data_IF_470829323615
#
_entry.id   IF_470829323615
#
_cell.length_a   1.000
_cell.length_b   1.000
_cell.length_c   1.000
_cell.angle_alpha   90.00
_cell.angle_beta   90.00
_cell.angle_gamma   90.00
#
_symmetry.space_group_name_H-M   'P 1'
#
loop_
_entity.id
_entity.type
_entity.pdbx_description
1 polymer ?
#
# COMPACT_ATOMS: atom_id res chain seq x y z
N UNK A 1 -23.87 31.76 -51.45
CA UNK A 1 -24.16 30.06 -52.20
C UNK A 1 -23.32 29.43 -50.55
N UNK A 2 -24.29 29.12 -50.06
CA UNK A 2 -24.99 28.09 -49.67
C UNK A 2 -24.00 26.78 -49.50
N UNK A 3 -23.52 25.80 -48.45
CA UNK A 3 -24.80 25.27 -48.11
C UNK A 3 -24.17 24.70 -46.47
N UNK A 4 -25.11 25.26 -45.86
CA UNK A 4 -25.15 24.34 -44.71
C UNK A 4 -25.64 22.91 -44.84
N UNK A 5 -24.64 21.86 -43.72
CA UNK A 5 -24.86 20.37 -43.80
C UNK A 5 -25.41 20.33 -42.05
N UNK A 6 -26.32 19.79 -42.09
CA UNK A 6 -26.78 19.51 -40.72
C UNK A 6 -26.75 18.20 -40.69
N UNK A 7 -26.09 17.40 -39.57
CA UNK A 7 -26.17 15.79 -39.50
C UNK A 7 -26.92 15.61 -38.44
N UNK A 8 -28.01 15.28 -38.47
CA UNK A 8 -29.21 14.79 -37.14
C UNK A 8 -28.56 13.76 -36.35
N UNK A 9 -29.36 14.44 -35.28
CA UNK A 9 -29.36 13.25 -33.79
C UNK A 9 -30.16 12.33 -34.26
N UNK A 10 -29.93 10.98 -34.12
CA UNK A 10 -30.29 9.81 -33.65
C UNK A 10 -29.80 9.31 -32.19
N UNK A 11 -30.49 8.77 -31.36
CA UNK A 11 -32.03 7.84 -31.06
C UNK A 11 -31.99 7.09 -29.76
N UNK A 12 -32.72 7.28 -28.74
CA UNK A 12 -32.88 6.44 -28.06
C UNK A 12 -33.18 4.96 -27.63
N UNK A 13 -32.10 3.96 -27.20
CA UNK A 13 -33.00 3.17 -26.41
C UNK A 13 -31.55 2.76 -25.50
N UNK A 14 -31.87 2.37 -23.64
CA UNK A 14 -31.43 1.96 -22.53
C UNK A 14 -32.13 0.57 -22.85
N UNK A 15 -31.01 -0.65 -22.90
CA UNK A 15 -31.24 -1.69 -22.56
C UNK A 15 -32.54 -2.21 -21.47
N UNK A 16 -33.39 -2.75 -20.87
CA UNK A 16 -34.13 -3.22 -20.27
C UNK A 16 -33.03 -4.16 -19.26
N UNK A 17 -33.71 -3.59 -17.71
CA UNK A 17 -33.14 -4.30 -16.94
C UNK A 17 -33.07 -5.70 -16.62
N UNK A 18 -32.68 -6.46 -16.62
CA UNK A 18 -32.85 -7.66 -16.09
C UNK A 18 -32.65 -7.71 -14.78
N UNK A 19 -33.50 -7.91 -14.55
CA UNK A 19 -33.43 -8.86 -12.76
C UNK A 19 -33.03 -9.64 -12.24
N UNK A 20 -31.73 -10.04 -11.82
CA UNK A 20 -31.44 -10.90 -11.70
C UNK A 20 -31.80 -11.46 -10.37
N UNK A 21 -33.07 -12.35 -9.83
CA UNK A 21 -32.89 -12.45 -8.94
C UNK A 21 -31.68 -13.68 -8.09
N UNK A 22 -31.74 -13.13 -6.94
CA UNK A 22 -30.89 -13.23 -5.95
C UNK A 22 -31.50 -15.35 -4.86
N UNK A 23 -30.32 -16.15 -5.58
CA UNK A 23 -30.69 -16.88 -4.90
C UNK A 23 -30.63 -16.86 -3.53
N UNK A 24 -31.22 -17.00 -2.54
CA UNK A 24 -31.57 -17.63 -0.85
C UNK A 24 -30.21 -18.22 -0.83
N UNK A 25 -29.76 -18.91 0.50
CA UNK A 25 -29.27 -19.89 1.13
C UNK A 25 -29.05 -20.90 0.61
N UNK A 26 -27.76 -21.19 1.11
CA UNK A 26 -26.68 -21.89 2.11
C UNK A 26 -25.81 -21.32 2.46
N UNK A 27 -25.90 -20.87 3.97
CA UNK A 27 -24.49 -21.37 4.91
C UNK A 27 -24.55 -22.76 5.23
N UNK A 28 -23.13 -23.40 5.16
CA UNK A 28 -23.20 -24.60 5.90
C UNK A 28 -22.78 -24.04 7.38
N UNK A 29 -23.49 -24.86 7.94
CA UNK A 29 -23.34 -24.22 9.42
C UNK A 29 -21.59 -25.26 9.84
N UNK A 30 -20.79 -24.35 10.14
CA UNK A 30 -19.51 -24.77 10.75
C UNK A 30 -20.13 -25.07 12.30
N UNK A 31 -19.54 -26.22 12.94
CA UNK A 31 -19.57 -26.92 14.35
C UNK A 31 -18.34 -25.75 15.25
N UNK A 32 -19.26 -25.87 15.98
CA UNK A 32 -18.50 -25.12 16.93
C UNK A 32 -17.50 -26.68 17.89
N UNK A 33 -16.26 -26.58 17.45
CA UNK A 33 -15.18 -27.29 18.22
C UNK A 33 -15.04 -26.36 19.44
N UNK A 34 -15.78 -26.58 20.43
CA UNK A 34 -15.22 -26.34 21.94
C UNK A 34 -14.26 -27.60 22.16
N UNK A 35 -12.75 -27.00 22.09
CA UNK A 35 -12.48 -28.28 22.77
C UNK A 35 -11.30 -27.39 24.29
N UNK A 36 -12.13 -27.45 25.09
CA UNK A 36 -11.43 -27.77 26.60
C UNK A 36 -10.89 -28.47 27.21
N UNK A 37 -10.07 -28.45 27.22
CA UNK A 37 -9.31 -29.41 28.43
C UNK A 37 -8.05 -29.86 27.74
N UNK A 38 -6.98 -30.12 28.14
CA UNK A 38 -6.69 -30.34 29.90
C UNK A 38 -5.09 -29.83 29.70
N UNK A 39 -4.75 -29.42 30.64
CA UNK A 39 -3.40 -28.93 31.60
C UNK A 39 -3.02 -30.77 32.03
N UNK A 40 -1.82 -30.73 31.46
CA UNK A 40 -0.97 -32.10 32.28
C UNK A 40 0.12 -31.83 32.34
N UNK A 41 0.62 -30.98 33.44
CA UNK A 41 1.81 -31.49 33.47
C UNK A 41 2.37 -33.20 33.87
N UNK A 42 3.36 -33.35 32.66
CA UNK A 42 3.78 -34.68 32.58
C UNK A 42 5.46 -34.14 32.69
N UNK A 43 6.58 -34.70 33.53
CA UNK A 43 8.11 -34.49 33.67
C UNK A 43 8.62 -36.16 33.02
N UNK A 44 8.97 -35.78 31.68
CA UNK A 44 9.75 -36.64 31.50
C UNK A 44 10.72 -35.87 30.81
N UNK A 45 12.19 -36.23 31.43
CA UNK A 45 13.36 -35.81 30.84
C UNK A 45 13.67 -36.15 29.37
N UNK A 46 14.03 -35.01 28.49
CA UNK A 46 14.68 -35.11 27.31
C UNK A 46 15.94 -35.40 27.65
N UNK A 47 16.95 -36.28 27.15
CA UNK A 47 17.93 -36.52 27.18
C UNK A 47 19.07 -35.39 26.22
N UNK A 48 20.29 -35.45 26.60
CA UNK A 48 21.18 -33.97 26.37
C UNK A 48 21.22 -34.28 24.42
N UNK A 49 20.12 -33.09 23.69
CA UNK A 49 19.95 -33.18 22.35
C UNK A 49 21.49 -32.24 22.06
N UNK A 50 22.47 -32.64 20.62
CA UNK A 50 23.52 -32.38 20.42
C UNK A 50 22.95 -30.81 20.31
N UNK A 51 24.02 -30.01 21.00
CA UNK A 51 23.36 -28.19 20.39
C UNK A 51 23.86 -27.93 19.41
N UNK A 52 22.96 -28.02 18.58
CA UNK A 52 23.09 -26.94 17.69
C UNK A 52 23.26 -25.91 17.30
N UNK A 53 24.13 -25.21 17.20
CA UNK A 53 24.50 -23.89 17.33
C UNK A 53 23.46 -23.39 16.57
N UNK A 54 22.73 -22.11 16.84
CA UNK A 54 21.70 -21.61 16.13
C UNK A 54 22.75 -20.81 14.75
N UNK A 55 21.89 -21.45 13.53
CA UNK A 55 22.50 -20.61 12.79
C UNK A 55 23.29 -19.07 12.92
N UNK A 56 24.11 -18.18 12.16
CA UNK A 56 24.17 -16.90 12.39
C UNK A 56 22.71 -16.13 11.89
N UNK A 57 22.71 -15.45 12.82
CA UNK A 57 21.57 -15.07 12.61
C UNK A 57 22.13 -13.25 12.07
N UNK A 58 22.27 -13.38 10.19
CA UNK A 58 22.73 -12.33 9.89
C UNK A 58 21.62 -11.10 10.10
N UNK A 59 21.94 -10.71 11.57
CA UNK A 59 21.02 -9.39 11.58
C UNK A 59 21.70 -8.14 10.52
N UNK A 60 20.44 -8.33 9.42
CA UNK A 60 20.82 -7.43 8.35
C UNK A 60 19.49 -5.84 9.12
N UNK A 61 20.83 -5.17 9.68
CA UNK A 61 20.88 -3.79 9.94
C UNK A 61 20.10 -2.86 9.33
N UNK A 62 18.93 -3.38 8.73
CA UNK A 62 17.86 -2.33 8.11
C UNK A 62 17.54 -1.03 8.74
N UNK A 63 17.50 -1.32 9.82
CA UNK A 63 17.66 -0.10 10.74
C UNK A 63 18.89 1.13 10.62
N UNK A 64 19.36 1.34 9.62
CA UNK A 64 20.35 2.28 9.23
C UNK A 64 19.46 3.85 9.46
N UNK A 65 19.70 4.20 10.45
CA UNK A 65 19.08 5.48 10.88
C UNK A 65 19.46 6.39 9.62
N UNK A 66 18.66 7.17 9.02
CA UNK A 66 19.01 7.94 7.74
C UNK A 66 20.09 8.87 8.43
N UNK A 67 21.47 9.07 7.75
CA UNK A 67 22.37 10.39 7.92
C UNK A 67 21.60 11.22 7.87
N UNK A 68 21.53 11.99 9.28
CA UNK A 68 21.60 13.28 10.06
C UNK A 68 22.50 14.31 9.16
N UNK A 69 22.93 13.76 7.63
CA UNK A 69 23.89 14.92 6.96
C UNK A 69 22.79 15.90 5.64
N UNK A 70 23.02 16.94 6.00
CA UNK A 70 22.88 18.38 4.78
C UNK A 70 23.16 17.59 3.27
N UNK A 71 21.96 16.56 3.36
CA UNK A 71 21.50 15.94 1.97
C UNK A 71 21.26 17.17 0.89
N UNK A 72 21.36 17.60 -0.01
CA UNK A 72 20.86 18.25 -0.88
C UNK A 72 19.18 18.35 -1.13
N UNK A 73 18.60 19.30 -1.20
CA UNK A 73 17.42 19.31 -1.30
C UNK A 73 16.93 17.84 -2.37
N UNK A 74 16.21 16.90 -1.96
CA UNK A 74 15.81 15.87 -2.74
C UNK A 74 15.67 16.09 -4.24
N UNK A 75 16.41 15.68 -5.22
CA UNK A 75 16.10 16.00 -6.28
C UNK A 75 15.26 15.57 -7.58
N UNK A 76 14.24 15.04 -6.99
CA UNK A 76 13.21 14.37 -7.29
C UNK A 76 12.34 14.93 -7.54
N UNK A 77 11.47 14.94 -9.09
CA UNK A 77 10.28 15.65 -10.12
C UNK A 77 9.32 15.34 -9.15
N UNK A 78 8.49 16.10 -8.62
CA UNK A 78 6.94 15.70 -8.35
C UNK A 78 5.92 15.70 -9.78
N UNK A 79 5.53 14.58 -9.73
CA UNK A 79 4.10 14.61 -10.40
C UNK A 79 3.01 14.35 -10.12
N UNK A 80 2.10 14.90 -10.58
CA UNK A 80 0.64 15.20 -10.09
C UNK A 80 0.02 14.85 -11.56
N UNK A 81 -1.36 14.50 -11.00
CA UNK A 81 -2.81 14.01 -11.78
C UNK A 81 -2.75 14.94 -12.66
N UNK A 82 -3.22 14.76 -13.51
CA UNK A 82 -3.40 13.51 -14.28
C UNK A 82 -2.37 13.09 -15.03
N UNK A 83 -1.53 12.91 -15.05
CA UNK A 83 -0.82 12.62 -15.33
C UNK A 83 0.05 12.71 -16.84
N UNK A 84 -0.40 13.44 -17.64
CA UNK A 84 -0.77 13.65 -18.77
C UNK A 84 0.82 14.62 -19.16
N UNK A 85 1.15 15.20 -18.25
CA UNK A 85 2.27 16.13 -18.23
C UNK A 85 3.34 15.41 -17.43
N UNK A 86 4.49 14.97 -17.77
CA UNK A 86 5.49 13.78 -17.37
C UNK A 86 6.62 14.94 -17.36
N UNK A 87 7.85 14.85 -16.77
CA UNK A 87 9.11 15.41 -16.55
C UNK A 87 9.75 14.55 -17.74
N UNK A 88 10.79 15.69 -18.22
CA UNK A 88 11.52 15.29 -20.04
C UNK A 88 11.00 15.01 -20.90
N UNK A 89 9.43 15.53 -20.51
CA UNK A 89 8.99 15.73 -22.48
C UNK A 89 8.69 14.23 -22.39
N UNK A 90 8.56 13.27 -21.39
CA UNK A 90 8.72 11.79 -21.60
C UNK A 90 6.99 11.50 -22.35
N UNK A 91 6.60 10.90 -23.50
CA UNK A 91 5.57 10.20 -23.80
C UNK A 91 5.92 9.17 -22.99
N UNK A 92 4.37 8.73 -22.37
CA UNK A 92 4.42 7.05 -21.97
C UNK A 92 3.18 6.71 -23.00
N UNK A 93 3.76 5.66 -23.69
CA UNK A 93 2.12 4.73 -24.09
C UNK A 93 1.53 3.93 -23.66
N UNK A 94 1.83 3.93 -22.02
CA UNK A 94 0.80 2.85 -21.09
C UNK A 94 0.22 4.00 -20.04
N UNK A 95 -1.06 3.78 -19.24
CA UNK A 95 -1.11 4.77 -18.01
C UNK A 95 -0.13 4.51 -17.18
N UNK A 96 -0.18 5.85 -16.17
CA UNK A 96 0.93 5.82 -15.07
C UNK A 96 0.67 4.99 -14.51
N UNK A 97 2.07 3.42 -13.54
CA UNK A 97 1.30 2.82 -12.98
C UNK A 97 3.09 2.75 -12.11
N UNK A 98 2.33 1.67 -11.14
CA UNK A 98 3.55 1.79 -9.88
C UNK A 98 5.04 1.18 -10.60
N UNK A 99 4.59 -0.06 -11.90
CA UNK A 99 6.18 -0.31 -12.54
C UNK A 99 7.08 1.04 -12.84
N UNK A 100 5.81 1.54 -14.25
CA UNK A 100 6.58 3.18 -14.59
C UNK A 100 7.46 3.89 -13.20
N UNK A 101 6.81 4.18 -12.08
CA UNK A 101 7.47 5.04 -11.11
C UNK A 101 8.12 4.24 -10.27
N UNK A 102 8.88 2.77 -10.62
CA UNK A 102 9.54 1.78 -10.29
C UNK A 102 11.08 2.13 -10.94
N UNK A 103 11.12 1.74 -12.24
CA UNK A 103 11.93 1.77 -13.20
C UNK A 103 12.63 3.80 -12.97
N UNK A 104 11.77 4.62 -12.61
CA UNK A 104 11.77 6.08 -12.63
C UNK A 104 12.41 6.41 -11.22
N UNK A 105 13.60 6.05 -10.82
CA UNK A 105 13.92 6.61 -9.29
C UNK A 105 13.55 8.07 -8.69
N UNK A 106 14.14 9.11 -9.86
CA UNK A 106 13.77 10.25 -9.70
C UNK A 106 12.70 10.53 -9.72
N UNK A 107 11.52 9.88 -9.94
CA UNK A 107 10.00 10.03 -9.83
C UNK A 107 8.85 10.09 -8.72
N UNK A 108 8.70 11.32 -8.17
CA UNK A 108 7.82 10.81 -7.17
C UNK A 108 6.51 11.61 -7.14
N UNK A 109 5.34 10.57 -6.71
CA UNK A 109 3.84 11.68 -6.53
C UNK A 109 3.97 12.72 -5.67
N UNK A 110 3.49 13.84 -5.42
CA UNK A 110 3.43 14.87 -4.38
C UNK A 110 1.89 13.92 -3.48
N UNK A 111 2.35 14.58 -2.27
CA UNK A 111 1.47 13.80 -1.20
C UNK A 111 0.19 14.84 -1.55
N UNK A 112 0.43 16.20 -1.81
CA UNK A 112 -0.87 16.93 -1.62
C UNK A 112 -2.53 16.99 -2.50
N UNK A 113 -2.11 16.12 -3.96
CA UNK A 113 -3.15 15.26 -4.26
C UNK A 113 -3.42 14.42 -4.17
N UNK A 114 -3.66 13.64 -2.52
CA UNK A 114 -3.30 12.53 -2.16
C UNK A 114 -4.56 12.61 -1.07
N UNK A 115 -5.30 12.03 -0.77
CA UNK A 115 -6.26 12.09 0.52
C UNK A 115 -5.52 11.52 1.51
N UNK A 116 -5.56 12.38 2.62
CA UNK A 116 -4.50 11.90 3.55
C UNK A 116 -5.65 12.16 5.10
N UNK A 117 -4.82 10.90 5.88
CA UNK A 117 -5.45 10.32 7.10
C UNK A 117 -5.56 11.39 8.15
N UNK A 118 -5.39 12.58 7.93
CA UNK A 118 -5.43 14.08 8.88
C UNK A 118 -6.87 14.61 8.89
N UNK A 119 -8.04 14.09 7.83
CA UNK A 119 -9.42 14.95 7.43
C UNK A 119 -9.17 15.71 6.53
N UNK A 120 -8.66 16.98 6.07
CA UNK A 120 -8.57 17.74 5.32
C UNK A 120 -8.26 17.42 4.13
N UNK A 121 -9.39 16.89 3.29
CA UNK A 121 -8.84 16.51 1.73
C UNK A 121 -9.62 18.20 0.98
N UNK A 122 -9.11 18.95 0.68
CA UNK A 122 -9.12 19.90 -0.36
C UNK A 122 -10.05 19.24 -1.51
N UNK A 123 -10.86 20.24 -2.12
CA UNK A 123 -11.39 20.00 -3.09
C UNK A 123 -10.57 19.92 -4.44
N UNK A 124 -10.44 18.30 -5.00
CA UNK A 124 -9.24 17.91 -6.12
C UNK A 124 -8.87 16.95 -5.64
N UNK A 125 -8.91 16.53 -4.33
CA UNK A 125 -7.64 14.96 -3.86
C UNK A 125 -8.47 14.34 -4.35
N UNK A 126 -7.43 12.94 -4.73
CA UNK A 126 -7.92 11.65 -5.13
C UNK A 126 -7.10 10.96 -3.88
N UNK A 127 -8.35 9.83 -4.14
CA UNK A 127 -7.56 8.54 -3.67
C UNK A 127 -6.74 7.32 -4.26
N UNK A 128 -5.34 7.24 -3.52
CA UNK A 128 -3.82 6.81 -4.07
C UNK A 128 -5.18 5.50 -4.96
N UNK A 129 -4.46 5.84 -6.69
CA UNK A 129 -5.30 4.86 -7.16
C UNK A 129 -4.76 3.24 -7.07
N UNK A 130 -5.30 2.10 -7.70
CA UNK A 130 -4.94 0.90 -7.56
C UNK A 130 -4.02 0.58 -8.49
N UNK A 131 -3.90 1.47 -9.75
CA UNK A 131 -2.96 1.45 -10.87
C UNK A 131 -1.39 1.85 -10.56
N UNK A 132 -0.72 2.11 -9.18
CA UNK A 132 0.16 2.81 -8.19
C UNK A 132 0.37 1.69 -7.59
N UNK A 133 -0.41 1.10 -6.59
CA UNK A 133 -0.21 -0.21 -6.05
C UNK A 133 0.42 -1.05 -6.82
N UNK A 134 2.21 -1.40 -5.68
CA UNK A 134 2.60 -2.48 -6.05
C UNK A 134 1.77 -4.14 -6.49
N UNK A 135 2.11 -4.66 -7.84
CA UNK A 135 1.36 -5.76 -8.32
C UNK A 135 1.30 -6.82 -6.95
N UNK A 136 0.57 -7.40 -6.84
CA UNK A 136 0.62 -8.79 -5.75
C UNK A 136 1.25 -9.92 -6.45
N UNK A 137 2.57 -9.66 -5.34
CA UNK A 137 3.82 -10.84 -5.49
C UNK A 137 3.08 -12.30 -6.25
N UNK A 138 3.52 -12.92 -7.12
CA UNK A 138 2.46 -14.80 -7.23
C UNK A 138 4.18 -14.96 -6.77
N UNK A 139 4.89 -15.33 -6.13
CA UNK A 139 5.41 -16.13 -5.50
C UNK A 139 7.30 -15.96 -5.49
N UNK A 140 7.85 -14.81 -5.83
CA UNK A 140 9.52 -13.94 -6.10
C UNK A 140 9.83 -13.39 -4.55
N UNK A 141 10.72 -14.52 -4.28
CA UNK A 141 11.29 -14.60 -2.54
C UNK A 141 11.80 -13.00 -2.67
N UNK A 142 12.13 -12.24 -3.78
CA UNK A 142 13.15 -10.94 -4.02
C UNK A 142 12.48 -10.21 -4.40
N UNK A 143 11.31 -9.38 -4.23
CA UNK A 143 10.32 -8.35 -4.37
C UNK A 143 11.35 -7.10 -3.66
N UNK A 144 11.80 -6.55 -4.65
CA UNK A 144 12.18 -4.57 -4.19
C UNK A 144 11.16 -4.11 -4.67
N UNK A 145 10.46 -3.00 -3.48
CA UNK A 145 9.81 -2.42 -4.01
C UNK A 145 9.92 -1.07 -3.64
N UNK A 146 9.75 0.64 -4.22
CA UNK A 146 10.32 1.37 -3.54
C UNK A 146 8.76 2.19 -3.23
N UNK A 147 9.13 3.25 -1.86
CA UNK A 147 8.02 4.06 -1.78
C UNK A 147 7.75 5.27 -3.28
N UNK A 148 6.29 5.34 -3.44
CA UNK A 148 6.23 6.38 -4.78
C UNK A 148 6.69 7.97 -4.42
N UNK A 149 6.30 7.88 -2.69
CA UNK A 149 6.62 9.20 -2.41
C UNK A 149 7.80 9.74 -1.84
N UNK A 150 8.55 8.90 -1.82
CA UNK A 150 9.75 9.06 -1.12
C UNK A 150 11.56 8.07 -1.55
N UNK A 151 12.67 8.38 -1.50
CA UNK A 151 13.58 7.15 -1.72
C UNK A 151 13.25 5.88 -1.38
N UNK A 152 12.97 5.78 -0.50
CA UNK A 152 12.61 4.38 0.60
C UNK A 152 12.47 3.17 -0.52
N UNK A 153 13.20 2.08 0.09
CA UNK A 153 13.00 0.75 -0.45
C UNK A 153 12.99 0.01 0.44
N UNK A 154 12.11 -1.39 0.18
CA UNK A 154 11.21 -2.08 1.01
C UNK A 154 11.69 -3.78 -0.06
N UNK A 155 12.26 -4.38 1.11
CA UNK A 155 13.16 -5.64 0.21
C UNK A 155 12.09 -6.76 0.92
N UNK A 156 11.88 -7.98 0.60
CA UNK A 156 11.68 -9.16 0.99
C UNK A 156 10.48 -9.73 0.47
N UNK A 157 10.10 -11.03 1.56
CA UNK A 157 9.20 -11.88 1.29
C UNK A 157 7.56 -11.02 1.61
N UNK A 158 7.71 -9.78 2.85
CA UNK A 158 6.67 -9.03 3.21
C UNK A 158 7.22 -7.63 2.74
N UNK A 159 7.12 -7.26 1.97
CA UNK A 159 7.83 -5.66 1.21
C UNK A 159 6.81 -5.11 1.08
N UNK A 160 5.61 -5.50 0.35
CA UNK A 160 4.46 -4.70 0.53
C UNK A 160 3.54 -3.99 1.67
N UNK A 161 3.87 -5.13 2.70
CA UNK A 161 3.14 -4.94 3.99
C UNK A 161 3.95 -3.90 4.54
N UNK A 162 5.46 -3.44 4.45
CA UNK A 162 6.16 -2.93 5.05
C UNK A 162 6.15 -1.62 3.71
N UNK A 163 5.95 -1.58 2.62
CA UNK A 163 5.48 -0.22 1.93
C UNK A 163 4.25 -0.31 2.15
N UNK A 164 3.01 -0.82 2.17
CA UNK A 164 1.90 -0.29 2.95
C UNK A 164 1.94 0.72 3.98
N UNK A 165 2.54 -0.52 5.20
CA UNK A 165 3.05 0.72 6.44
C UNK A 165 3.72 1.87 6.27
N UNK A 166 4.39 1.95 5.48
CA UNK A 166 5.28 3.07 5.09
C UNK A 166 4.74 4.21 4.22
N UNK A 167 3.92 3.89 3.70
CA UNK A 167 3.02 4.56 2.91
C UNK A 167 1.78 5.77 3.64
N UNK A 168 1.10 4.56 4.98
CA UNK A 168 0.18 5.42 5.56
C UNK A 168 0.86 5.96 6.38
N UNK A 169 2.22 5.48 7.48
CA UNK A 169 2.68 6.37 8.61
C UNK A 169 3.64 7.33 8.36
N UNK A 170 4.11 7.44 7.11
CA UNK A 170 5.13 8.49 6.99
C UNK A 170 4.23 9.88 6.08
N UNK A 171 3.64 9.22 4.91
CA UNK A 171 3.02 10.00 3.81
C UNK A 171 0.98 10.16 3.86
N UNK A 172 0.89 9.62 5.22
CA UNK A 172 -0.19 9.91 5.64
C UNK A 172 -1.57 9.49 4.43
N UNK A 173 -1.35 9.04 3.51
CA UNK A 173 -1.86 8.92 2.19
C UNK A 173 -2.84 7.37 3.00
N UNK A 174 -4.30 7.77 2.07
CA UNK A 174 -5.57 6.75 2.32
C UNK A 174 -5.66 5.96 0.93
N UNK A 175 -5.43 4.65 0.95
CA UNK A 175 -5.85 3.82 -0.06
C UNK A 175 -6.90 3.62 -0.16
N UNK A 176 -7.46 3.36 -1.77
CA UNK A 176 -8.53 3.03 -2.04
C UNK A 176 -9.44 1.89 -1.35
N UNK A 177 -8.77 1.00 -0.94
CA UNK A 177 -9.70 0.20 0.17
C UNK A 177 -9.78 0.39 1.38
N UNK A 178 -9.38 1.61 2.22
CA UNK A 178 -9.53 1.96 3.32
C UNK A 178 -11.23 2.42 2.97
N UNK A 179 -11.91 1.84 3.82
CA UNK A 179 -12.84 2.44 3.92
C UNK A 179 -12.62 3.34 4.72
N UNK A 180 -13.34 5.14 4.41
CA UNK A 180 -13.28 6.05 5.46
C UNK A 180 -14.22 5.82 6.13
N UNK A 181 -13.88 4.88 7.67
CA UNK A 181 -14.40 5.14 8.77
C UNK A 181 -14.07 6.05 9.31
N UNK A 182 -15.01 7.20 9.21
CA UNK A 182 -15.19 7.99 10.45
C UNK A 182 -14.69 7.71 11.88
N UNK A 183 -13.56 8.26 12.09
CA UNK A 183 -12.79 8.40 13.30
C UNK A 183 -12.69 7.12 13.90
N UNK A 184 -11.18 6.77 13.99
CA UNK A 184 -10.03 6.84 15.49
C UNK A 184 -9.36 7.46 15.26
N UNK A 185 -8.99 8.44 15.96
CA UNK A 185 -7.62 9.26 16.15
C UNK A 185 -7.13 8.19 17.27
N UNK A 186 -6.42 6.90 16.62
CA UNK A 186 -6.11 6.86 18.00
C UNK A 186 -4.61 6.96 18.02
N UNK A 187 -4.67 7.94 19.07
CA UNK A 187 -3.36 8.86 20.04
C UNK A 187 -2.06 7.83 19.66
N UNK A 188 -1.19 8.72 18.33
CA UNK A 188 0.30 8.37 18.89
C UNK A 188 1.06 8.21 20.36
N UNK A 189 0.77 7.65 21.22
CA UNK A 189 0.79 7.79 22.86
C UNK A 189 1.66 6.24 23.63
N UNK A 190 2.10 5.88 22.33
CA UNK A 190 3.28 4.58 22.85
C UNK A 190 4.13 4.10 22.19
N UNK A 191 4.95 4.37 22.68
CA UNK A 191 6.83 4.13 22.18
C UNK A 191 7.74 5.26 22.24
N UNK A 192 7.58 5.72 23.93
CA UNK A 192 9.01 5.88 24.84
C UNK A 192 9.04 5.25 25.81
N UNK A 193 9.52 3.58 25.48
CA UNK A 193 10.36 2.97 26.95
C UNK A 193 11.24 3.44 26.94
N UNK A 194 11.97 3.79 28.12
CA UNK A 194 12.37 4.43 28.84
C UNK A 194 13.60 3.78 28.91
N UNK A 195 15.17 4.18 28.81
CA UNK A 195 16.13 3.79 29.44
C UNK A 195 16.57 4.49 30.26
N UNK A 196 16.50 4.86 31.13
CA UNK A 196 16.92 5.52 32.39
C UNK A 196 18.31 4.31 32.71
N UNK A 197 19.12 4.28 33.08
CA UNK A 197 19.98 3.88 33.96
C UNK A 197 21.10 4.00 34.51
N UNK A 198 20.98 3.92 35.54
CA UNK A 198 22.24 5.00 36.70
C UNK A 198 23.90 4.93 36.08
#
# INVERSE_FOLDING_TARGET
MTSSDSIPAAGSSPPPAAAFASPALVRPAFPLASSAFHSHADATNPAPHPSIAPPPVHTLNFFQKPPVSDAPPFDGMLIHPPFTVLPDNVVLDEPMSYMVLHHHPTWFLDIRDYVTLDGGAPAGTIRYPRELEPPRPRRQKDLILRCTFCPRTHLGVNAKALWIRHVREKHRVVFHKDKLSTTRHVSSACYRRGKLRN
#
